data_IF_572545874421
#
_entry.id   IF_572545874421
#
_cell.length_a   1.000
_cell.length_b   1.000
_cell.length_c   1.000
_cell.angle_alpha   90.00
_cell.angle_beta   90.00
_cell.angle_gamma   90.00
#
_symmetry.space_group_name_H-M   'P 1'
#
loop_
_entity.id
_entity.type
_entity.pdbx_description
1 polymer ?
#
# COMPACT_ATOMS: atom_id res chain seq x y z
N UNK A 1 28.16 31.30 -4.13
CA UNK A 1 26.84 30.91 -3.87
C UNK A 1 26.55 29.61 -3.73
N UNK A 2 26.47 28.73 -3.37
CA UNK A 2 26.00 27.73 -3.19
C UNK A 2 24.24 26.95 -4.09
N UNK A 3 24.82 26.26 -5.13
CA UNK A 3 23.90 26.33 -6.35
C UNK A 3 22.70 25.73 -5.83
N UNK A 4 21.18 26.07 -5.72
CA UNK A 4 20.16 25.68 -5.24
C UNK A 4 19.94 23.88 -5.34
N UNK A 5 20.84 23.49 -5.94
CA UNK A 5 20.80 21.99 -6.71
C UNK A 5 21.77 21.39 -5.50
N UNK A 6 22.92 22.19 -5.01
CA UNK A 6 23.44 21.51 -3.72
C UNK A 6 23.33 21.84 -2.51
N UNK A 7 22.11 22.61 -2.56
CA UNK A 7 21.30 23.27 -1.12
C UNK A 7 20.23 22.33 -1.09
N UNK A 8 19.63 21.25 -2.12
CA UNK A 8 18.73 20.26 -2.01
C UNK A 8 19.61 19.14 -1.60
N UNK A 9 20.36 18.72 -2.41
CA UNK A 9 21.32 17.41 -2.19
C UNK A 9 21.38 17.57 -1.06
N UNK A 10 22.37 18.81 0.08
CA UNK A 10 22.56 18.95 1.33
C UNK A 10 21.39 18.53 2.32
N UNK A 11 20.20 19.11 1.63
CA UNK A 11 19.29 18.67 3.25
C UNK A 11 18.80 17.47 2.48
N UNK A 12 18.46 16.97 1.54
CA UNK A 12 18.37 15.42 1.53
C UNK A 12 18.82 14.19 2.12
N UNK A 13 20.39 14.39 2.05
CA UNK A 13 21.31 13.68 2.62
C UNK A 13 20.41 14.15 4.60
N UNK A 14 20.43 15.31 4.83
CA UNK A 14 20.16 16.20 6.48
C UNK A 14 18.90 14.83 6.60
N UNK A 15 18.12 15.21 5.63
CA UNK A 15 16.59 14.64 6.53
C UNK A 15 16.72 12.88 6.62
N UNK A 16 17.28 12.20 5.36
CA UNK A 16 17.41 10.76 5.23
C UNK A 16 18.23 10.94 6.63
N UNK A 17 19.43 11.42 7.36
CA UNK A 17 19.89 10.75 8.57
C UNK A 17 19.14 11.11 9.85
N UNK A 18 18.35 12.38 9.59
CA UNK A 18 17.70 12.84 11.02
C UNK A 18 16.23 12.33 11.55
N UNK A 19 15.39 12.30 10.01
CA UNK A 19 14.03 11.60 10.15
C UNK A 19 14.08 9.60 9.66
N UNK A 20 14.65 9.03 9.43
CA UNK A 20 14.95 7.62 9.41
C UNK A 20 14.00 7.02 7.94
N UNK A 21 13.95 8.52 6.86
CA UNK A 21 12.76 8.32 6.03
C UNK A 21 13.43 7.27 4.94
N UNK A 22 12.38 6.46 4.30
CA UNK A 22 12.89 5.74 3.18
C UNK A 22 13.14 5.70 1.98
N UNK A 23 13.70 4.99 1.42
CA UNK A 23 14.33 5.62 0.30
C UNK A 23 12.74 6.10 -1.36
N UNK A 24 12.35 5.43 -0.81
CA UNK A 24 11.25 5.62 -1.95
C UNK A 24 10.60 7.46 -1.31
N UNK A 25 10.47 7.96 -0.10
CA UNK A 25 10.41 8.70 0.39
C UNK A 25 11.31 10.01 -0.01
N UNK A 26 12.63 9.53 0.16
CA UNK A 26 13.42 10.46 -0.45
C UNK A 26 13.83 10.78 -2.05
N UNK A 27 13.90 9.43 -2.57
CA UNK A 27 12.91 9.72 -4.15
C UNK A 27 12.37 10.84 -4.74
N UNK A 28 11.33 10.44 -3.89
CA UNK A 28 9.95 11.58 -4.21
C UNK A 28 10.24 12.91 -3.80
N UNK A 29 10.99 13.10 -2.32
CA UNK A 29 11.21 14.13 -1.78
C UNK A 29 12.14 14.96 -3.32
N UNK A 30 13.41 14.08 -3.73
CA UNK A 30 14.27 14.62 -4.60
C UNK A 30 13.69 14.94 -6.09
N UNK A 31 12.22 14.58 -6.22
CA UNK A 31 11.95 14.32 -7.73
C UNK A 31 11.12 15.88 -7.56
N UNK A 32 10.45 15.94 -6.40
CA UNK A 32 9.47 17.11 -6.19
C UNK A 32 10.55 18.29 -5.82
N UNK A 33 11.80 18.63 -5.01
CA UNK A 33 12.74 19.68 -5.71
C UNK A 33 13.49 19.66 -6.31
N UNK A 34 13.67 18.99 -7.25
CA UNK A 34 14.10 18.78 -8.71
C UNK A 34 13.08 19.48 -9.42
N UNK A 35 11.82 19.59 -9.81
CA UNK A 35 10.54 20.14 -10.33
C UNK A 35 10.34 21.34 -9.69
N UNK A 36 10.60 22.22 -8.63
CA UNK A 36 10.61 23.21 -8.01
C UNK A 36 12.06 23.85 -8.45
N UNK A 37 13.30 23.60 -8.08
CA UNK A 37 14.36 23.96 -9.23
C UNK A 37 14.20 24.05 -10.42
N UNK A 38 13.70 23.82 -11.22
CA UNK A 38 13.29 23.52 -12.99
C UNK A 38 12.59 24.87 -12.74
N UNK A 39 11.71 25.08 -12.25
CA UNK A 39 10.84 26.31 -11.95
C UNK A 39 11.11 27.35 -11.73
N UNK A 40 12.28 27.38 -10.84
CA UNK A 40 13.39 28.55 -10.72
C UNK A 40 14.22 28.84 -11.28
N UNK A 41 14.28 28.22 -12.33
CA UNK A 41 15.67 28.48 -13.53
C UNK A 41 15.81 29.78 -13.72
N UNK A 42 14.82 30.56 -13.85
CA UNK A 42 14.23 32.18 -14.31
C UNK A 42 13.50 33.10 -13.44
N UNK A 43 13.29 32.66 -12.23
CA UNK A 43 12.66 33.41 -11.15
C UNK A 43 13.48 33.67 -9.66
N UNK A 44 13.42 34.77 -9.08
CA UNK A 44 14.28 34.87 -7.86
C UNK A 44 13.47 33.97 -6.52
N UNK A 45 14.48 33.69 -5.85
CA UNK A 45 14.06 32.93 -4.25
C UNK A 45 13.75 34.22 -3.50
N UNK A 46 12.14 34.74 -3.93
CA UNK A 46 11.92 35.21 -2.73
C UNK A 46 10.92 35.19 -2.28
N UNK A 47 9.93 35.81 -0.88
CA UNK A 47 8.75 35.50 -0.46
C UNK A 47 7.51 34.93 -1.11
N UNK A 48 7.33 35.67 -1.74
CA UNK A 48 6.33 35.14 -2.91
C UNK A 48 6.52 34.14 -4.30
N UNK A 49 7.66 33.63 -3.87
CA UNK A 49 7.78 32.23 -4.88
C UNK A 49 7.32 31.00 -4.62
N UNK A 50 6.82 31.10 -3.46
CA UNK A 50 5.55 29.93 -3.53
C UNK A 50 4.01 29.53 -3.72
N UNK A 51 3.91 31.14 -3.95
CA UNK A 51 2.66 31.96 -4.68
C UNK A 51 2.58 31.48 -6.30
N UNK A 52 3.55 31.98 -6.74
CA UNK A 52 4.24 31.96 -7.97
C UNK A 52 4.44 30.42 -8.70
N UNK A 53 4.86 29.93 -7.75
CA UNK A 53 4.73 27.85 -8.26
C UNK A 53 4.17 27.56 -7.53
N UNK A 54 3.13 27.76 -6.67
CA UNK A 54 1.36 27.28 -6.88
C UNK A 54 0.44 27.60 -7.79
N UNK A 55 0.47 28.89 -8.36
CA UNK A 55 -0.30 29.09 -9.44
C UNK A 55 0.45 28.99 -10.51
N UNK A 56 1.44 28.45 -10.78
CA UNK A 56 2.40 27.40 -12.41
C UNK A 56 1.60 26.22 -11.81
N UNK A 57 1.74 25.48 -11.13
CA UNK A 57 1.07 23.93 -10.96
C UNK A 57 -0.57 24.08 -10.96
N UNK A 58 -0.89 25.12 -10.37
CA UNK A 58 -2.31 24.93 -10.85
C UNK A 58 -2.99 25.32 -12.48
N UNK A 59 -2.09 26.54 -12.75
CA UNK A 59 -2.67 27.27 -13.82
C UNK A 59 -2.75 26.47 -14.89
N UNK A 60 -0.87 26.54 -15.09
CA UNK A 60 -0.35 25.57 -15.88
C UNK A 60 -0.23 24.36 -16.48
N UNK A 61 -0.02 23.75 -15.32
CA UNK A 61 0.39 22.30 -14.92
C UNK A 61 -0.93 21.83 -14.89
N UNK A 62 -1.88 22.36 -14.33
CA UNK A 62 -3.54 22.16 -13.86
C UNK A 62 -3.25 20.59 -13.22
N UNK A 63 -2.41 20.42 -12.21
CA UNK A 63 -2.09 19.41 -11.46
C UNK A 63 -3.59 19.45 -10.34
N UNK A 64 -3.76 18.10 -9.22
CA UNK A 64 -4.92 18.14 -8.44
C UNK A 64 -3.87 18.57 -7.31
N UNK A 65 -5.32 19.39 -6.30
CA UNK A 65 -4.93 19.59 -5.06
C UNK A 65 -4.46 18.61 -4.06
N UNK A 66 -3.89 17.17 -4.18
CA UNK A 66 -3.53 16.49 -3.35
C UNK A 66 -1.97 16.07 -4.08
N UNK A 67 -2.23 16.78 -4.82
CA UNK A 67 -0.86 16.82 -5.61
C UNK A 67 0.22 17.75 -5.56
N UNK A 68 -0.39 18.95 -5.45
CA UNK A 68 0.56 20.52 -4.91
C UNK A 68 0.67 20.34 -3.54
N UNK A 69 -0.47 19.48 -2.59
CA UNK A 69 -0.24 19.47 -1.31
C UNK A 69 0.78 18.77 -1.01
N UNK A 70 1.29 17.30 -1.70
CA UNK A 70 1.81 16.88 -1.43
C UNK A 70 3.60 17.31 -2.05
N UNK A 71 3.69 18.13 -2.72
CA UNK A 71 4.63 19.45 -3.08
C UNK A 71 5.32 19.79 -1.98
N UNK A 72 4.20 20.56 -1.66
CA UNK A 72 4.44 21.74 -0.39
C UNK A 72 4.89 21.40 0.77
N UNK A 73 4.44 19.96 1.13
CA UNK A 73 5.01 19.22 2.46
C UNK A 73 6.25 19.67 2.32
N UNK A 74 6.93 18.65 0.84
CA UNK A 74 8.74 18.85 1.58
C UNK A 74 9.37 20.39 1.26
N UNK A 75 8.72 21.33 0.20
CA UNK A 75 8.89 22.54 0.36
C UNK A 75 8.21 23.12 1.80
N UNK A 76 7.64 23.20 2.81
CA UNK A 76 7.92 23.45 3.88
C UNK A 76 8.81 22.61 4.83
N UNK A 77 9.69 21.57 4.76
CA UNK A 77 10.71 21.36 5.29
C UNK A 77 12.04 21.91 4.75
N UNK A 78 12.05 21.84 2.83
CA UNK A 78 13.20 22.47 2.73
C UNK A 78 13.15 24.20 3.19
N UNK A 79 12.28 24.71 2.51
CA UNK A 79 12.33 26.27 3.74
C UNK A 79 12.85 26.59 4.75
N UNK A 80 12.17 25.38 5.58
CA UNK A 80 12.31 25.53 7.03
C UNK A 80 14.12 24.85 7.40
N UNK A 81 14.64 24.10 6.97
CA UNK A 81 16.14 24.05 6.68
C UNK A 81 16.58 25.14 5.78
N UNK A 82 16.29 25.71 4.98
CA UNK A 82 17.28 26.84 4.26
C UNK A 82 17.48 28.21 5.47
N UNK A 83 16.35 28.37 6.29
CA UNK A 83 16.13 29.38 7.26
C UNK A 83 16.93 29.01 8.47
N UNK A 84 16.92 27.88 9.15
CA UNK A 84 17.31 27.22 9.74
C UNK A 84 19.17 27.81 9.41
N UNK A 85 19.93 27.07 8.22
CA UNK A 85 21.10 27.46 8.24
C UNK A 85 21.46 28.24 7.15
N UNK A 86 20.62 29.78 7.87
CA UNK A 86 21.04 31.35 7.17
C UNK A 86 21.15 31.28 5.52
N UNK A 87 20.41 30.09 5.11
CA UNK A 87 20.47 30.68 3.62
C UNK A 87 19.19 31.47 2.92
N UNK A 88 18.29 31.57 3.88
CA UNK A 88 17.54 32.90 3.64
C UNK A 88 17.50 33.78 4.95
N UNK A 89 16.92 34.41 5.25
CA UNK A 89 16.39 35.29 6.38
C UNK A 89 15.48 35.21 7.04
N UNK A 90 13.98 34.87 6.20
CA UNK A 90 13.03 34.58 6.66
C UNK A 90 12.72 33.38 5.89
N UNK A 91 11.32 32.15 7.15
CA UNK A 91 11.10 31.05 6.23
C UNK A 91 10.09 31.39 5.53
N UNK A 92 9.97 31.80 3.70
CA UNK A 92 9.32 31.97 3.39
C UNK A 92 7.95 30.90 3.29
N UNK A 93 8.04 29.59 3.66
CA UNK A 93 6.77 29.19 3.70
C UNK A 93 6.02 29.32 4.49
N UNK A 94 6.10 29.99 6.10
CA UNK A 94 5.31 30.71 7.13
C UNK A 94 4.72 31.94 6.55
N UNK A 95 5.25 32.63 5.75
CA UNK A 95 4.43 33.92 5.26
C UNK A 95 2.98 33.90 4.80
N UNK A 96 3.07 32.80 4.62
CA UNK A 96 1.81 32.06 4.05
C UNK A 96 0.66 30.81 4.60
N UNK A 97 -0.54 31.31 4.26
CA UNK A 97 -1.35 29.94 4.52
C UNK A 97 -1.86 29.29 3.42
N UNK A 98 -1.55 28.26 3.30
CA UNK A 98 -1.95 27.72 1.91
C UNK A 98 -3.09 26.58 2.62
N UNK A 99 -4.37 26.71 2.30
CA UNK A 99 -5.69 25.66 2.69
C UNK A 99 -6.18 25.42 0.99
N UNK A 100 -6.14 23.51 1.05
CA UNK A 100 -6.50 23.57 0.04
C UNK A 100 -7.78 22.60 0.15
N UNK A 101 -8.94 22.48 -0.36
CA UNK A 101 -9.50 21.53 -0.28
C UNK A 101 -9.75 20.30 -0.57
N UNK A 102 -10.32 19.81 1.32
CA UNK A 102 -9.87 18.37 0.54
C UNK A 102 -10.95 17.49 0.64
N UNK A 103 -11.15 17.20 -0.80
CA UNK A 103 -12.51 16.60 -1.06
C UNK A 103 -12.67 15.04 -0.26
N UNK A 104 -13.18 15.11 1.11
CA UNK A 104 -14.06 13.37 1.03
C UNK A 104 -14.40 12.91 0.07
N UNK A 105 -13.66 11.90 -0.33
CA UNK A 105 -13.89 10.94 -1.06
C UNK A 105 -14.31 9.59 -0.86
N UNK A 106 -15.39 8.83 -0.98
CA UNK A 106 -15.72 7.80 -0.44
C UNK A 106 -14.93 6.69 -0.56
N UNK A 107 -14.68 5.95 -0.09
CA UNK A 107 -13.49 4.59 -0.20
C UNK A 107 -14.50 4.10 -1.60
N UNK A 108 -13.44 3.71 -2.42
CA UNK A 108 -13.36 3.08 -3.76
C UNK A 108 -13.56 1.83 -3.15
N UNK A 109 -14.36 1.15 -3.26
CA UNK A 109 -14.62 -0.59 -2.81
C UNK A 109 -15.23 -1.18 -4.22
N UNK A 110 -15.30 -2.62 -3.99
CA UNK A 110 -15.13 -3.10 -5.47
C UNK A 110 -17.24 -4.42 -4.11
N UNK A 111 -17.82 -4.43 -5.55
CA UNK A 111 -19.14 -5.27 -4.85
C UNK A 111 -18.59 -6.45 -4.47
N UNK A 112 -19.66 -7.21 -3.99
CA UNK A 112 -19.64 -8.38 -3.09
C UNK A 112 -19.78 -9.54 -4.63
N UNK A 113 -20.58 -9.34 -5.64
CA UNK A 113 -20.67 -9.98 -6.94
C UNK A 113 -19.82 -9.79 -7.46
N UNK A 114 -18.36 -8.33 -7.85
CA UNK A 114 -17.23 -8.26 -8.41
C UNK A 114 -16.52 -9.03 -7.05
N UNK A 115 -16.32 -9.37 -6.30
CA UNK A 115 -15.36 -10.22 -5.50
C UNK A 115 -15.35 -11.66 -5.94
N UNK A 116 -16.91 -11.65 -6.21
CA UNK A 116 -17.03 -13.45 -6.18
C UNK A 116 -16.59 -13.66 -8.36
N UNK A 117 -16.94 -12.47 -9.07
CA UNK A 117 -16.33 -13.03 -9.96
C UNK A 117 -14.99 -12.85 -10.51
N UNK A 118 -14.29 -11.86 -9.29
CA UNK A 118 -13.28 -11.63 -9.72
C UNK A 118 -12.30 -13.61 -8.83
N UNK A 119 -12.52 -13.86 -8.16
CA UNK A 119 -12.56 -14.83 -7.63
C UNK A 119 -12.46 -15.83 -8.56
N UNK A 120 -13.79 -16.29 -9.37
CA UNK A 120 -14.16 -17.12 -9.84
C UNK A 120 -13.31 -17.60 -11.11
N UNK A 121 -13.30 -15.96 -11.77
CA UNK A 121 -11.69 -15.51 -12.94
C UNK A 121 -11.23 -16.54 -12.38
N UNK A 122 -10.31 -16.39 -11.52
CA UNK A 122 -8.75 -16.98 -10.52
C UNK A 122 -8.78 -18.46 -10.53
N UNK A 123 -10.28 -18.91 -10.16
CA UNK A 123 -10.32 -20.64 -10.04
C UNK A 123 -10.21 -21.12 -11.77
N UNK A 124 -11.06 -20.58 -12.54
CA UNK A 124 -11.29 -20.73 -13.92
C UNK A 124 -10.03 -21.32 -14.80
N UNK A 125 -9.11 -20.03 -14.27
CA UNK A 125 -7.71 -20.25 -15.00
C UNK A 125 -6.91 -21.39 -14.24
N UNK A 126 -7.39 -21.81 -13.21
CA UNK A 126 -6.72 -23.11 -12.39
C UNK A 126 -6.81 -24.49 -13.07
N UNK A 127 -8.19 -24.24 -13.86
CA UNK A 127 -8.63 -25.32 -14.48
C UNK A 127 -8.14 -25.21 -15.94
N UNK A 128 -7.54 -24.70 -16.68
CA UNK A 128 -7.72 -24.21 -17.97
C UNK A 128 -6.73 -25.22 -18.35
N UNK A 129 -6.79 -25.73 -19.26
CA UNK A 129 -5.42 -27.01 -19.94
C UNK A 129 -4.27 -26.64 -20.37
N UNK A 130 -3.67 -25.17 -19.51
CA UNK A 130 -2.39 -25.09 -20.57
C UNK A 130 -1.78 -25.75 -19.40
N UNK A 131 -1.20 -26.90 -19.66
CA UNK A 131 -0.40 -27.60 -18.65
C UNK A 131 0.83 -26.85 -18.14
N UNK A 132 1.93 -25.94 -19.08
CA UNK A 132 3.14 -25.89 -18.81
C UNK A 132 3.21 -24.41 -17.71
N UNK A 133 2.05 -24.00 -17.29
CA UNK A 133 2.42 -22.81 -16.34
C UNK A 133 0.73 -23.00 -15.36
N UNK A 134 0.16 -24.48 -15.44
CA UNK A 134 -0.90 -24.23 -14.38
C UNK A 134 -0.25 -23.96 -12.67
N UNK A 135 0.90 -23.75 -12.73
CA UNK A 135 1.22 -23.14 -11.14
C UNK A 135 1.33 -21.52 -11.02
N UNK A 136 1.52 -21.04 -11.60
CA UNK A 136 1.25 -19.64 -11.97
C UNK A 136 -0.25 -19.00 -11.62
N UNK A 137 -1.13 -20.16 -11.86
CA UNK A 137 -2.63 -19.67 -12.23
C UNK A 137 -2.95 -20.13 -10.25
N UNK A 138 -2.39 -21.21 -10.18
CA UNK A 138 -2.74 -21.15 -8.32
C UNK A 138 -2.06 -20.62 -7.95
N UNK A 139 -0.69 -20.11 -8.18
CA UNK A 139 -0.07 -18.99 -7.50
C UNK A 139 -1.51 -17.39 -7.29
N UNK A 140 -1.91 -17.34 -8.50
CA UNK A 140 -2.35 -16.15 -8.54
C UNK A 140 -3.64 -15.82 -7.49
N UNK A 141 -4.48 -17.15 -7.75
CA UNK A 141 -5.51 -17.29 -6.84
C UNK A 141 -5.55 -17.57 -5.84
N UNK A 142 -3.97 -17.92 -5.00
CA UNK A 142 -3.70 -17.73 -3.67
C UNK A 142 -3.32 -16.59 -3.30
N UNK A 143 -2.93 -16.06 -3.99
CA UNK A 143 -2.37 -14.15 -3.72
C UNK A 143 -3.57 -13.23 -3.48
N UNK A 144 -4.47 -13.55 -4.76
CA UNK A 144 -5.61 -12.64 -4.76
C UNK A 144 -6.57 -13.17 -3.52
N UNK A 145 -7.11 -14.38 -3.36
CA UNK A 145 -7.70 -14.44 -2.31
C UNK A 145 -6.90 -14.38 -0.91
N UNK A 146 -6.01 -14.66 -0.38
CA UNK A 146 -5.14 -13.63 0.40
C UNK A 146 -5.60 -12.02 0.41
N UNK A 147 -5.65 -11.50 -0.41
CA UNK A 147 -5.81 -10.23 -0.79
C UNK A 147 -7.04 -9.53 -0.10
N UNK A 148 -7.97 -10.56 -0.41
CA UNK A 148 -9.28 -10.63 -0.61
C UNK A 148 -9.76 -10.41 1.23
N UNK A 149 -9.39 -11.49 1.27
CA UNK A 149 -9.77 -11.98 2.98
C UNK A 149 -8.86 -11.70 4.25
N UNK A 150 -7.92 -10.76 3.61
CA UNK A 150 -7.04 -10.29 4.93
C UNK A 150 -7.01 -8.18 4.80
N UNK A 151 -7.04 -8.20 3.46
CA UNK A 151 -6.79 -6.90 3.33
C UNK A 151 -5.34 -6.03 3.18
N UNK A 152 -4.32 -7.02 3.52
CA UNK A 152 -2.78 -7.08 3.55
C UNK A 152 -2.70 -5.87 2.41
N UNK A 153 -1.74 -5.56 2.60
CA UNK A 153 -1.37 -4.29 1.47
C UNK A 153 -0.37 -5.29 -0.14
N UNK A 154 -0.32 -4.48 -0.83
CA UNK A 154 0.47 -5.29 -1.75
C UNK A 154 1.98 -5.64 -2.05
N UNK A 155 2.51 -4.45 -1.48
CA UNK A 155 3.55 -4.01 -0.82
C UNK A 155 4.26 -5.20 0.39
N UNK A 156 3.10 -5.70 1.82
CA UNK A 156 3.45 -6.60 2.32
C UNK A 156 3.18 -8.05 1.82
N UNK A 157 1.96 -8.17 0.45
CA UNK A 157 2.14 -9.76 0.20
C UNK A 157 3.18 -10.25 -0.47
N UNK A 158 3.88 -8.94 -1.03
CA UNK A 158 4.99 -9.20 -1.98
C UNK A 158 6.22 -9.81 -1.02
N UNK A 159 6.28 -9.21 -0.14
CA UNK A 159 7.40 -9.44 1.19
C UNK A 159 7.28 -10.53 2.11
N UNK A 160 6.08 -11.20 2.23
CA UNK A 160 5.93 -12.72 3.08
C UNK A 160 7.20 -13.70 2.86
N UNK A 161 7.76 -13.67 3.42
CA UNK A 161 8.54 -15.11 3.44
C UNK A 161 7.82 -15.93 4.21
N UNK A 162 8.60 -17.42 3.75
CA UNK A 162 7.85 -18.74 4.13
C UNK A 162 7.81 -18.92 5.38
N UNK A 163 8.91 -18.57 6.44
CA UNK A 163 9.49 -17.97 7.74
C UNK A 163 7.92 -17.46 8.65
N UNK A 164 7.32 -16.28 7.84
CA UNK A 164 6.26 -15.57 8.64
C UNK A 164 4.80 -16.73 8.69
N UNK A 165 4.69 -17.71 7.81
CA UNK A 165 3.93 -18.91 7.98
C UNK A 165 3.36 -19.43 8.96
N UNK A 166 2.66 -19.03 10.02
CA UNK A 166 2.21 -20.10 11.19
C UNK A 166 1.44 -21.03 10.76
N UNK A 167 1.94 -22.35 10.28
CA UNK A 167 0.76 -23.13 10.08
C UNK A 167 -0.06 -23.30 11.16
N UNK A 168 0.66 -23.93 11.99
CA UNK A 168 0.12 -24.29 13.39
C UNK A 168 -1.43 -23.53 13.98
N UNK A 169 -1.23 -22.60 13.68
CA UNK A 169 -1.97 -20.90 13.87
C UNK A 169 -3.24 -20.45 12.82
N UNK A 170 -2.51 -20.85 11.54
CA UNK A 170 -2.95 -20.16 9.91
C UNK A 170 -2.96 -18.35 10.42
N UNK A 171 -2.06 -18.15 10.07
CA UNK A 171 -1.57 -16.69 10.70
C UNK A 171 -0.42 -17.16 9.88
N UNK A 172 -0.21 -15.12 9.73
CA UNK A 172 1.00 -14.83 8.65
C UNK A 172 1.27 -13.26 9.45
N UNK A 173 2.88 -13.41 9.73
CA UNK A 173 3.33 -12.43 10.26
C UNK A 173 3.25 -11.05 9.34
N UNK A 174 3.01 -10.06 9.20
CA UNK A 174 2.71 -9.06 8.39
C UNK A 174 4.06 -7.82 8.69
N UNK A 175 4.89 -8.02 7.90
CA UNK A 175 5.92 -6.70 8.12
C UNK A 175 5.52 -5.28 7.75
N UNK A 176 4.82 -4.50 8.82
CA UNK A 176 5.08 -3.44 7.69
C UNK A 176 5.92 -2.42 7.73
N UNK A 177 6.01 -0.89 7.81
CA UNK A 177 6.28 0.23 7.67
C UNK A 177 7.14 0.75 9.10
N UNK A 178 8.13 0.97 9.09
CA UNK A 178 9.02 1.47 10.69
C UNK A 178 9.03 0.03 11.93
N UNK A 179 9.14 -1.22 11.04
CA UNK A 179 10.12 -1.91 11.78
C UNK A 179 8.33 -2.63 12.28
N UNK A 180 7.24 -2.26 12.27
CA UNK A 180 6.07 -2.71 12.96
C UNK A 180 5.86 -3.86 12.43
N UNK A 181 5.39 -4.81 13.02
CA UNK A 181 4.83 -6.47 12.74
C UNK A 181 3.22 -6.20 13.60
N UNK A 182 2.66 -7.20 12.72
CA UNK A 182 0.72 -7.26 13.17
C UNK A 182 0.82 -9.24 12.37
N UNK A 183 0.67 -9.84 13.26
CA UNK A 183 0.01 -11.03 13.01
C UNK A 183 -1.28 -10.84 12.25
N UNK A 184 -2.16 -11.58 10.98
CA UNK A 184 -3.06 -11.78 10.23
C UNK A 184 -3.30 -13.12 10.88
N UNK A 185 -4.85 -14.08 10.93
CA UNK A 185 -5.11 -15.05 10.85
C UNK A 185 -6.00 -14.79 9.81
N UNK A 186 -5.85 -16.20 9.11
CA UNK A 186 -7.05 -16.53 7.66
C UNK A 186 -7.99 -17.60 8.57
N UNK A 187 -9.09 -16.72 8.49
CA UNK A 187 -10.45 -17.18 8.86
C UNK A 187 -11.04 -17.93 7.60
N UNK A 188 -10.77 -17.81 6.55
CA UNK A 188 -11.35 -18.29 5.54
C UNK A 188 -10.98 -20.09 5.65
N UNK A 189 -11.19 -21.40 5.25
CA UNK A 189 -10.82 -22.35 4.94
C UNK A 189 -10.35 -22.66 3.71
N UNK A 190 -11.20 -21.90 2.86
CA UNK A 190 -10.52 -22.12 1.23
C UNK A 190 -9.47 -21.25 1.02
N UNK A 191 -9.54 -19.80 1.77
CA UNK A 191 -8.01 -18.83 1.55
C UNK A 191 -7.07 -19.99 1.78
N UNK A 192 -7.00 -20.63 3.03
CA UNK A 192 -5.84 -21.10 3.79
C UNK A 192 -6.04 -22.63 2.58
N UNK A 193 -6.55 -23.11 2.45
CA UNK A 193 -6.37 -24.47 1.36
C UNK A 193 -5.52 -23.91 0.15
N UNK A 194 -6.00 -22.72 -0.35
CA UNK A 194 -5.55 -21.82 -1.82
C UNK A 194 -3.98 -21.65 -1.64
N UNK A 195 -3.47 -21.19 -0.08
CA UNK A 195 -2.33 -21.07 0.20
C UNK A 195 -1.71 -22.02 -0.15
N UNK A 196 -2.04 -23.30 1.44
CA UNK A 196 -1.38 -24.59 1.07
C UNK A 196 -0.82 -25.41 -0.30
N UNK A 197 -2.18 -25.41 -0.97
CA UNK A 197 -1.66 -25.71 -2.08
C UNK A 197 -0.95 -25.29 -3.19
N UNK A 198 -0.89 -23.52 -3.48
CA UNK A 198 0.44 -22.90 -3.67
C UNK A 198 1.91 -23.39 -3.07
N UNK A 199 1.82 -22.87 -1.80
CA UNK A 199 3.44 -23.52 -0.41
C UNK A 199 3.42 -25.17 -1.41
N UNK A 200 2.70 -25.99 -1.65
CA UNK A 200 3.21 -27.27 -2.14
C UNK A 200 3.99 -27.15 -3.93
N UNK A 201 3.09 -26.24 -4.30
CA UNK A 201 3.59 -26.27 -5.45
C UNK A 201 4.46 -24.95 -5.75
N UNK A 202 4.76 -24.19 -5.26
CA UNK A 202 6.61 -23.48 -4.90
C UNK A 202 7.06 -24.31 -4.54
N UNK A 203 7.06 -25.14 -3.86
CA UNK A 203 8.29 -26.03 -3.65
C UNK A 203 9.12 -26.60 -4.98
N UNK A 204 8.13 -27.08 -5.72
CA UNK A 204 8.62 -27.97 -6.65
C UNK A 204 8.90 -26.93 -8.18
N UNK A 205 9.20 -26.05 -7.41
CA UNK A 205 9.44 -24.69 -8.33
C UNK A 205 11.22 -24.34 -8.25
N UNK A 206 11.95 -24.97 -6.94
CA UNK A 206 13.12 -24.85 -7.08
C UNK A 206 13.60 -23.14 -6.99
N UNK A 207 12.87 -22.31 -6.23
CA UNK A 207 13.12 -21.01 -6.12
C UNK A 207 14.36 -20.54 -5.27
N UNK A 208 15.30 -19.36 -5.75
CA UNK A 208 16.09 -19.08 -4.65
C UNK A 208 16.05 -18.12 -3.68
N UNK A 209 14.81 -18.03 -4.10
CA UNK A 209 14.02 -16.89 -2.76
C UNK A 209 13.40 -17.22 -1.61
N UNK A 210 13.35 -16.67 -0.29
CA UNK A 210 12.18 -17.30 0.79
C UNK A 210 10.98 -16.92 0.61
N UNK A 211 11.05 -15.69 -0.26
CA UNK A 211 9.78 -15.45 -0.88
C UNK A 211 8.33 -16.04 -0.51
N UNK A 212 7.12 -16.22 -0.02
CA UNK A 212 6.19 -16.73 -0.35
C UNK A 212 5.61 -16.76 -2.20
N UNK A 213 5.44 -15.50 -2.47
CA UNK A 213 5.08 -15.46 -3.97
C UNK A 213 6.19 -15.37 -4.85
N UNK A 214 6.44 -15.63 -6.14
CA UNK A 214 7.58 -15.50 -6.75
C UNK A 214 6.67 -15.73 -8.21
N UNK A 215 7.53 -15.05 -8.94
CA UNK A 215 7.42 -14.43 -10.76
C UNK A 215 7.80 -16.09 -11.07
N UNK A 216 7.60 -15.99 -12.91
CA UNK A 216 8.09 -17.12 -13.42
C UNK A 216 9.26 -17.51 -13.39
N UNK A 217 10.57 -16.47 -13.18
CA UNK A 217 11.98 -17.04 -13.13
C UNK A 217 12.28 -17.13 -11.62
N UNK A 218 11.17 -17.62 -10.88
CA UNK A 218 11.72 -18.04 -9.09
C UNK A 218 12.30 -16.87 -8.23
N UNK A 219 12.52 -15.99 -8.99
CA UNK A 219 12.65 -14.51 -7.98
C UNK A 219 11.19 -14.04 -7.23
N UNK A 220 11.41 -13.55 -6.26
CA UNK A 220 10.10 -12.51 -5.56
C UNK A 220 9.41 -11.84 -6.56
N UNK A 221 8.41 -11.50 -6.49
CA UNK A 221 7.01 -11.17 -6.99
C UNK A 221 7.00 -9.97 -7.11
N UNK A 222 7.45 -8.68 -7.85
CA UNK A 222 7.33 -7.55 -7.25
C UNK A 222 5.64 -6.79 -7.25
N UNK A 223 5.89 -5.60 -6.53
CA UNK A 223 4.34 -4.99 -6.40
C UNK A 223 3.72 -4.68 -7.89
N UNK A 224 5.06 -4.65 -9.24
CA UNK A 224 4.14 -4.57 -10.42
C UNK A 224 3.88 -5.77 -11.04
N UNK A 225 4.44 -6.81 -10.40
CA UNK A 225 3.71 -8.23 -10.68
C UNK A 225 2.42 -8.50 -10.48
N UNK A 226 2.28 -8.10 -8.98
CA UNK A 226 1.01 -8.30 -8.15
C UNK A 226 -0.15 -6.91 -8.77
N UNK A 227 0.24 -5.75 -9.26
CA UNK A 227 -0.64 -5.49 -9.89
C UNK A 227 -0.84 -5.37 -11.60
N UNK A 228 0.35 -6.05 -12.46
CA UNK A 228 -0.36 -7.09 -13.47
C UNK A 228 -1.25 -8.06 -13.40
N UNK A 229 -1.25 -9.02 -12.63
CA UNK A 229 -1.82 -9.99 -12.21
C UNK A 229 -3.04 -9.63 -11.68
N UNK A 230 -3.31 -8.60 -10.99
CA UNK A 230 -5.06 -8.08 -10.71
C UNK A 230 -5.44 -6.92 -11.84
N UNK A 231 -4.93 -6.74 -12.14
CA UNK A 231 -5.22 -6.58 -13.90
C UNK A 231 -5.35 -7.46 -14.69
N UNK A 232 -4.88 -7.81 -14.84
CA UNK A 232 -5.48 -9.17 -16.21
C UNK A 232 -6.80 -9.90 -15.40
N UNK A 233 -7.01 -10.59 -14.05
CA UNK A 233 -7.76 -10.91 -13.61
C UNK A 233 -9.21 -9.91 -13.82
N UNK A 234 -9.07 -9.04 -13.19
CA UNK A 234 -10.32 -7.47 -13.44
C UNK A 234 -10.82 -7.53 -14.60
N UNK A 235 -9.63 -7.45 -15.92
CA UNK A 235 -10.16 -7.10 -16.73
C UNK A 235 -11.06 -8.30 -17.85
N UNK A 236 -10.52 -9.71 -17.31
CA UNK A 236 -11.78 -10.78 -17.59
C UNK A 236 -12.60 -11.14 -16.74
N UNK A 237 -12.27 -10.56 -15.89
CA UNK A 237 -14.13 -10.65 -14.84
C UNK A 237 -14.93 -9.32 -15.40
N UNK A 238 -14.65 -8.56 -16.33
CA UNK A 238 -15.44 -7.35 -16.75
C UNK A 238 -15.54 -6.08 -16.09
N UNK A 239 -14.73 -6.13 -14.83
CA UNK A 239 -14.77 -5.41 -13.17
C UNK A 239 -14.35 -3.80 -14.11
N UNK A 240 -14.59 -2.69 -13.30
CA UNK A 240 -14.49 -1.92 -13.55
C UNK A 240 -12.55 -1.47 -14.06
N UNK A 241 -12.46 -0.97 -14.86
CA UNK A 241 -11.22 -0.60 -15.33
C UNK A 241 -10.59 0.17 -14.44
N UNK A 242 -11.43 1.29 -13.61
CA UNK A 242 -10.60 2.35 -12.76
C UNK A 242 -10.07 1.74 -10.96
N UNK A 243 -10.31 0.11 -11.35
CA UNK A 243 -10.11 -0.54 -9.77
C UNK A 243 -8.56 -1.02 -9.80
N UNK A 244 -8.06 -0.48 -8.29
CA UNK A 244 -6.55 -1.43 -8.16
C UNK A 244 -6.42 -2.37 -6.81
N UNK A 245 -5.72 -2.74 -6.79
CA UNK A 245 -5.58 -3.80 -5.75
C UNK A 245 -5.87 -3.02 -4.20
N UNK A 246 -5.63 -1.80 -3.88
CA UNK A 246 -6.04 -1.22 -3.19
C UNK A 246 -7.43 -1.12 -2.61
N UNK A 247 -8.29 -1.01 -3.95
CA UNK A 247 -10.12 -1.33 -3.92
C UNK A 247 -10.27 -3.31 -2.80
N UNK A 248 -9.72 -3.81 -2.79
CA UNK A 248 -9.41 -4.72 -2.28
C UNK A 248 -9.30 -5.11 -0.87
N UNK A 249 -8.26 -4.22 -0.33
CA UNK A 249 -8.09 -3.38 1.32
C UNK A 249 -9.07 -2.70 1.56
N UNK A 250 -10.03 -1.46 0.90
CA UNK A 250 -10.88 -0.93 1.05
C UNK A 250 -12.18 -1.59 1.13
N UNK A 251 -12.46 -2.58 0.53
CA UNK A 251 -13.59 -3.83 0.37
C UNK A 251 -13.49 -4.27 1.85
N UNK A 252 -12.38 -4.74 2.10
CA UNK A 252 -12.30 -5.78 3.46
C UNK A 252 -12.77 -4.97 4.69
N UNK A 253 -12.06 -3.62 4.84
CA UNK A 253 -12.25 -2.74 5.64
C UNK A 253 -13.86 -2.14 5.77
N UNK A 254 -14.55 -2.33 4.49
CA UNK A 254 -15.53 -1.76 4.74
C UNK A 254 -16.91 -2.74 4.79
N UNK A 255 -16.75 -3.81 4.96
CA UNK A 255 -17.32 -5.16 4.83
C UNK A 255 -16.95 -5.76 6.40
N UNK A 256 -15.75 -5.88 7.08
CA UNK A 256 -16.07 -5.71 8.09
C UNK A 256 -16.43 -4.67 9.01
N UNK A 257 -16.47 -3.23 8.95
CA UNK A 257 -17.60 -2.14 9.61
C UNK A 257 -18.94 -2.64 9.39
N UNK A 258 -19.31 -2.89 8.16
CA UNK A 258 -20.46 -3.18 7.88
C UNK A 258 -21.09 -4.34 9.03
N UNK A 259 -20.60 -5.59 8.60
CA UNK A 259 -20.76 -6.60 9.52
C UNK A 259 -20.66 -6.52 10.63
N UNK A 260 -20.33 -5.49 11.26
CA UNK A 260 -20.20 -5.01 12.86
C UNK A 260 -19.23 -5.06 13.53
N UNK A 261 -17.81 -5.00 12.75
CA UNK A 261 -16.56 -5.23 13.76
C UNK A 261 -16.45 -3.32 14.33
N UNK A 262 -16.02 -3.46 15.34
CA UNK A 262 -15.50 -2.58 15.93
C UNK A 262 -14.09 -1.54 14.69
N UNK A 263 -14.23 -0.57 15.28
CA UNK A 263 -13.02 0.54 14.04
C UNK A 263 -11.66 0.31 14.66
N UNK A 264 -11.99 0.03 15.63
CA UNK A 264 -10.61 0.20 16.56
C UNK A 264 -9.98 -1.62 16.44
N UNK A 265 -10.83 -2.49 16.32
CA UNK A 265 -10.04 -3.75 15.83
C UNK A 265 -9.52 -3.97 14.41
N UNK A 266 -10.83 -3.12 13.49
CA UNK A 266 -10.65 -2.99 11.71
C UNK A 266 -8.81 -2.40 11.30
N UNK A 267 -8.81 -1.27 12.38
CA UNK A 267 -7.70 -0.47 12.66
C UNK A 267 -6.63 -1.22 13.01
N UNK A 268 -6.29 -1.94 13.66
CA UNK A 268 -5.25 -2.95 14.53
C UNK A 268 -5.42 -4.04 13.37
N UNK A 269 -5.90 -4.94 12.91
CA UNK A 269 -6.02 -5.46 11.63
C UNK A 269 -5.10 -5.06 10.83
N UNK A 270 -5.82 -4.31 10.04
CA UNK A 270 -5.39 -3.20 8.89
C UNK A 270 -3.49 -2.71 9.31
N UNK A 271 -3.33 -2.60 10.52
CA UNK A 271 -2.13 -1.69 10.82
C UNK A 271 -2.05 -0.59 10.14
N UNK A 272 -2.82 0.19 10.95
CA UNK A 272 -2.97 2.10 10.61
C UNK A 272 -1.98 2.81 11.71
N UNK A 273 -1.28 3.06 11.36
CA UNK A 273 0.31 4.05 12.38
C UNK A 273 -0.13 4.61 13.31
N UNK A 274 -1.33 5.27 13.68
CA UNK A 274 -2.24 6.16 14.49
C UNK A 274 -3.02 5.70 16.05
N UNK A 275 -2.36 4.45 16.52
CA UNK A 275 -2.43 3.98 17.64
C UNK A 275 -1.21 4.00 18.10
N UNK A 276 -0.75 5.10 19.29
CA UNK A 276 0.53 5.06 19.91
C UNK A 276 0.54 4.15 21.43
N UNK A 277 1.27 3.08 21.43
CA UNK A 277 1.52 2.86 22.23
C UNK A 277 0.75 1.33 22.83
N UNK A 278 0.88 0.41 23.00
CA UNK A 278 1.21 -0.42 24.40
C UNK A 278 1.67 -1.95 23.78
N UNK A 279 3.39 -2.54 24.11
CA UNK A 279 3.75 -3.67 23.85
C UNK A 279 2.97 -4.38 24.91
N UNK A 280 2.07 -4.32 25.55
CA UNK A 280 1.39 -5.12 26.76
C UNK A 280 0.03 -5.90 26.14
N UNK A 281 -0.22 -5.59 25.27
CA UNK A 281 -1.49 -6.79 24.70
C UNK A 281 -1.45 -7.26 23.93
N UNK A 282 -0.68 -7.86 23.81
CA UNK A 282 -0.57 -8.85 22.64
C UNK A 282 -1.30 -10.36 22.66
N UNK A 283 -1.60 -10.91 23.63
CA UNK A 283 -2.37 -12.17 23.57
C UNK A 283 -4.09 -11.66 23.64
N UNK A 284 -4.56 -10.65 24.37
CA UNK A 284 -5.87 -10.24 24.43
C UNK A 284 -6.05 -10.00 23.25
N UNK A 285 -5.18 -9.23 22.28
CA UNK A 285 -5.81 -8.76 20.93
C UNK A 285 -5.92 -9.76 19.62
N UNK A 286 -4.91 -10.44 20.12
CA UNK A 286 -4.61 -12.07 18.94
C UNK A 286 -6.09 -12.47 18.96
N UNK A 287 -6.41 -13.01 20.02
CA UNK A 287 -7.74 -13.97 20.21
C UNK A 287 -8.70 -12.77 20.26
N UNK A 288 -8.84 -11.48 20.67
CA UNK A 288 -10.33 -10.77 20.10
C UNK A 288 -10.24 -10.46 18.09
N UNK A 289 -8.66 -10.10 17.15
CA UNK A 289 -8.89 -10.21 16.03
C UNK A 289 -9.38 -11.29 15.55
N UNK A 290 -8.97 -12.79 15.71
CA UNK A 290 -9.24 -14.00 15.76
C UNK A 290 -11.26 -13.67 15.40
N UNK A 291 -11.68 -13.48 16.35
CA UNK A 291 -12.83 -13.54 16.82
C UNK A 291 -13.93 -12.56 15.70
N UNK A 292 -12.84 -11.27 15.55
CA UNK A 292 -13.51 -10.11 14.83
C UNK A 292 -13.33 -11.09 13.32
N UNK A 293 -12.73 -11.42 12.90
CA UNK A 293 -12.27 -12.08 11.57
C UNK A 293 -12.89 -13.26 11.04
N UNK A 294 -13.39 -14.57 12.05
CA UNK A 294 -14.31 -15.54 12.30
C UNK A 294 -15.74 -14.77 12.00
N UNK A 295 -16.02 -13.76 12.85
CA UNK A 295 -17.54 -13.37 12.85
C UNK A 295 -17.55 -12.40 11.55
N UNK A 296 -16.70 -11.69 11.13
CA UNK A 296 -17.32 -10.92 10.03
C UNK A 296 -16.78 -10.43 8.61
N UNK A 297 -15.64 -11.66 8.95
CA UNK A 297 -14.87 -11.37 7.23
C UNK A 297 -16.06 -11.97 6.11
N UNK A 298 -16.66 -11.09 5.48
CA UNK A 298 -17.32 -11.52 4.43
C UNK A 298 -16.92 -13.03 3.29
N UNK A 299 -15.37 -12.91 3.57
CA UNK A 299 -15.36 -14.56 3.00
C UNK A 299 -15.93 -15.82 3.23
N UNK A 300 -15.64 -15.66 4.38
CA UNK A 300 -16.04 -16.86 5.16
C UNK A 300 -17.73 -17.43 4.74
N UNK A 301 -18.53 -16.06 4.82
CA UNK A 301 -19.90 -16.46 3.82
C UNK A 301 -19.86 -16.74 2.44
N UNK A 302 -18.81 -16.70 1.11
CA UNK A 302 -19.47 -16.56 0.41
C UNK A 302 -18.80 -17.57 -0.45
N UNK A 303 -18.57 -19.12 0.69
CA UNK A 303 -18.24 -20.53 0.67
C UNK A 303 -20.22 -20.91 1.02
N UNK A 304 -20.97 -20.26 1.26
CA UNK A 304 -22.36 -20.91 1.53
C UNK A 304 -22.99 -20.89 0.29
N UNK A 305 -23.20 -21.63 -0.27
CA UNK A 305 -24.72 -21.62 -1.05
C UNK A 305 -25.63 -21.41 -0.02
N UNK A 306 -26.36 -20.15 -0.76
CA UNK A 306 -27.85 -19.61 -0.16
C UNK A 306 -28.45 -20.85 0.16
N UNK A 307 -29.15 -21.02 1.58
CA UNK A 307 -30.15 -22.26 2.24
C UNK A 307 -31.14 -21.48 1.81
#
# INVERSE_FOLDING_TARGET
MNSLSNLIDNFLITIQATKNLSDKTITAYNSDLKDFNKFLQNQPLDKNVLIRYIQHLTTERKLKDSSIKRKLIVLKMFFKYLHKHNFIDENYYELHTFKFKSEKRLPKTLTIPEIITLLSQAESNKISNNQKNKWIDVRNLALIDILISTGIRIAEASNISLDDIIVSEQTILIHGKGKKQRLIYISCPQTWQNLQNWLILRKLQHPETDKVFINRFGNQLSIHGIEYIYKKLKQAAGINHKSTPHYLRHTFATNLLVNGADLRSVQEILGHANISTTEIYTEVSTSRKKQVLNNFNYRNSLLQPDN
#
